data_IF_735726894943
#
_entry.id   IF_735726894943
#
_cell.length_a   1.000
_cell.length_b   1.000
_cell.length_c   1.000
_cell.angle_alpha   90.00
_cell.angle_beta   90.00
_cell.angle_gamma   90.00
#
_symmetry.space_group_name_H-M   'P 1'
#
loop_
_entity.id
_entity.type
_entity.pdbx_description
1 polymer ?
#
# COMPACT_ATOMS: atom_id res chain seq x y z
N UNK A 1 16.11 1.43 16.22
CA UNK A 1 15.10 0.32 15.63
C UNK A 1 16.44 -1.16 15.57
N UNK A 2 15.96 -2.03 16.28
CA UNK A 2 16.80 -3.16 15.70
C UNK A 2 16.61 -3.58 14.55
N UNK A 3 17.69 -3.92 14.17
CA UNK A 3 18.24 -4.11 12.54
C UNK A 3 17.55 -5.35 12.05
N UNK A 4 16.73 -5.55 10.73
CA UNK A 4 16.04 -6.15 10.16
C UNK A 4 16.21 -7.35 9.83
N UNK A 5 15.97 -8.66 9.53
CA UNK A 5 16.05 -9.41 9.05
C UNK A 5 15.71 -10.00 7.71
N UNK A 6 16.10 -10.37 6.87
CA UNK A 6 16.45 -10.65 5.71
C UNK A 6 14.78 -11.81 5.08
N UNK A 7 14.59 -11.67 4.04
CA UNK A 7 13.34 -12.27 3.86
C UNK A 7 13.45 -13.66 3.76
N UNK A 8 14.70 -14.15 3.77
CA UNK A 8 14.90 -15.36 3.69
C UNK A 8 14.51 -16.23 5.38
N UNK A 9 14.83 -15.39 6.01
CA UNK A 9 14.27 -15.65 7.47
C UNK A 9 13.12 -15.67 7.93
N UNK A 10 12.40 -14.89 7.50
CA UNK A 10 10.83 -14.71 7.41
C UNK A 10 9.82 -15.86 7.03
N UNK A 11 10.50 -16.13 5.22
CA UNK A 11 10.06 -17.38 4.47
C UNK A 11 10.08 -18.58 5.22
N UNK A 12 11.65 -18.68 6.21
CA UNK A 12 11.65 -20.20 6.69
C UNK A 12 10.90 -20.48 7.70
N UNK A 13 10.91 -18.97 8.72
CA UNK A 13 9.71 -19.02 9.86
C UNK A 13 8.36 -19.44 9.81
N UNK A 14 7.95 -18.82 8.42
CA UNK A 14 6.59 -18.92 8.54
C UNK A 14 5.91 -20.58 8.45
N UNK A 15 6.71 -21.33 7.84
CA UNK A 15 6.20 -22.90 7.50
C UNK A 15 6.68 -23.49 8.73
N UNK A 16 7.16 -23.09 10.09
CA UNK A 16 6.91 -23.64 11.37
C UNK A 16 6.00 -23.18 12.14
N UNK A 17 5.24 -22.36 11.54
CA UNK A 17 4.11 -21.33 12.32
C UNK A 17 3.41 -22.28 12.90
N UNK A 18 2.54 -21.74 13.96
CA UNK A 18 1.98 -22.88 15.04
C UNK A 18 0.21 -22.07 14.77
N UNK A 19 0.04 -20.55 14.55
CA UNK A 19 -1.06 -20.10 14.43
C UNK A 19 -2.40 -20.26 15.49
N UNK A 20 -1.70 -20.73 16.87
CA UNK A 20 -2.63 -21.21 17.45
C UNK A 20 -2.85 -20.05 19.01
N UNK A 21 -2.34 -18.99 19.12
CA UNK A 21 -3.09 -18.09 19.95
C UNK A 21 -4.21 -17.26 20.28
N UNK A 22 -4.43 -16.62 21.97
CA UNK A 22 -5.85 -16.46 21.72
C UNK A 22 -6.03 -15.04 21.11
N UNK A 23 -4.97 -14.46 20.80
CA UNK A 23 -5.44 -12.76 20.13
C UNK A 23 -5.40 -13.42 18.59
N UNK A 24 -6.24 -12.93 17.99
CA UNK A 24 -6.38 -13.25 16.33
C UNK A 24 -6.20 -11.72 15.81
N UNK A 25 -5.70 -11.65 14.50
CA UNK A 25 -5.52 -10.68 13.55
C UNK A 25 -5.75 -10.93 12.27
N UNK A 26 -6.89 -10.45 11.21
CA UNK A 26 -6.83 -10.44 9.92
C UNK A 26 -6.27 -9.35 9.19
N UNK A 27 -5.51 -9.45 8.62
CA UNK A 27 -4.84 -8.14 7.53
C UNK A 27 -4.99 -8.55 6.61
N UNK A 28 -5.52 -7.23 5.26
CA UNK A 28 -5.21 -7.15 3.93
C UNK A 28 -4.25 -6.22 3.69
N UNK A 29 -4.19 -6.38 2.44
CA UNK A 29 -2.15 -5.80 1.87
C UNK A 29 -3.08 -5.30 0.43
N UNK A 30 -2.90 -3.96 -0.16
CA UNK A 30 -3.91 -3.83 -0.99
C UNK A 30 -2.55 -2.69 -2.00
N UNK A 31 -1.86 -2.98 -3.26
CA UNK A 31 -0.44 -2.72 -3.60
C UNK A 31 -0.87 -2.21 -4.79
N UNK A 32 -0.25 -1.19 -5.08
CA UNK A 32 0.30 -0.66 -6.72
C UNK A 32 1.67 -1.10 -7.46
N UNK A 33 2.13 -2.38 -6.72
CA UNK A 33 3.26 -2.88 -6.89
C UNK A 33 3.52 -4.27 -6.75
N UNK A 34 4.24 -5.15 -6.61
CA UNK A 34 4.03 -6.27 -6.26
C UNK A 34 4.67 -6.33 -4.94
N UNK A 35 4.72 -7.29 -3.97
CA UNK A 35 5.19 -7.67 -2.45
C UNK A 35 5.49 -8.75 -2.14
N UNK A 36 6.11 -9.13 -2.74
CA UNK A 36 6.97 -10.71 -2.30
C UNK A 36 7.01 -10.93 -1.24
N UNK A 37 6.49 -12.00 -0.47
CA UNK A 37 6.85 -12.43 0.96
C UNK A 37 6.60 -11.68 2.00
N UNK A 38 5.49 -10.56 2.18
CA UNK A 38 5.27 -9.85 2.74
C UNK A 38 3.93 -10.25 3.78
N UNK A 39 3.14 -11.29 2.91
CA UNK A 39 2.51 -11.70 4.36
C UNK A 39 2.92 -12.68 4.92
N UNK A 40 3.91 -13.60 4.63
CA UNK A 40 4.88 -14.59 5.49
C UNK A 40 5.61 -13.73 6.63
N UNK A 41 6.12 -12.44 6.32
CA UNK A 41 6.33 -11.63 7.23
C UNK A 41 5.75 -10.90 8.13
N UNK A 42 4.37 -10.60 8.06
CA UNK A 42 3.50 -10.16 9.08
C UNK A 42 2.86 -11.42 9.46
N UNK A 43 2.82 -12.32 9.11
CA UNK A 43 2.06 -13.70 9.71
C UNK A 43 3.25 -13.71 10.90
N UNK A 44 4.83 -14.14 10.51
CA UNK A 44 5.78 -14.32 11.90
C UNK A 44 5.81 -13.20 12.16
N UNK A 45 6.02 -11.60 12.33
CA UNK A 45 5.91 -10.69 13.23
C UNK A 45 5.03 -11.00 14.40
N UNK A 46 3.46 -11.36 13.66
CA UNK A 46 2.53 -11.43 14.71
C UNK A 46 2.47 -12.93 15.69
N UNK A 47 3.14 -13.54 15.09
CA UNK A 47 3.89 -14.85 15.81
C UNK A 47 4.81 -14.63 16.91
N UNK A 48 5.81 -14.06 16.51
CA UNK A 48 6.25 -13.23 17.65
C UNK A 48 6.17 -12.22 18.74
N UNK A 49 4.84 -11.99 18.88
CA UNK A 49 3.60 -11.44 19.45
C UNK A 49 3.00 -12.38 20.19
N UNK A 50 2.94 -13.26 20.03
CA UNK A 50 1.70 -14.42 20.40
C UNK A 50 0.30 -13.90 19.71
N UNK A 51 0.30 -13.53 18.82
CA UNK A 51 -0.82 -13.05 17.89
C UNK A 51 -1.05 -14.20 16.32
N UNK A 52 -2.46 -14.88 16.40
CA UNK A 52 -2.26 -15.44 15.44
C UNK A 52 -3.15 -14.54 14.02
N UNK A 53 -2.56 -14.53 12.92
CA UNK A 53 -2.37 -14.09 11.73
C UNK A 53 -2.74 -14.68 10.58
N UNK A 54 -3.69 -13.96 9.93
CA UNK A 54 -4.38 -14.01 8.77
C UNK A 54 -4.22 -13.10 7.99
N UNK A 55 -3.26 -13.38 6.65
CA UNK A 55 -3.23 -12.49 5.55
C UNK A 55 -3.35 -12.43 4.55
N UNK A 56 -4.10 -11.84 3.53
CA UNK A 56 -4.91 -11.61 2.58
C UNK A 56 -4.26 -10.22 1.71
N UNK A 57 -3.44 -11.01 0.69
CA UNK A 57 -2.86 -9.58 -0.58
C UNK A 57 -3.39 -9.55 -2.01
N UNK A 58 -4.20 -8.46 -1.72
CA UNK A 58 -4.58 -7.98 -3.19
C UNK A 58 -3.47 -8.35 -4.36
N UNK A 59 -4.41 -8.45 -5.50
CA UNK A 59 -3.67 -8.43 -6.90
C UNK A 59 -2.49 -7.24 -6.92
N UNK A 60 -1.23 -7.71 -8.31
CA UNK A 60 -0.75 -6.67 -8.37
C UNK A 60 -1.42 -5.08 -8.84
N UNK A 61 -1.14 -4.06 -8.69
CA UNK A 61 -2.35 -3.05 -8.90
C UNK A 61 -3.98 -3.21 -9.20
N UNK A 62 -4.33 -3.90 -8.56
CA UNK A 62 -6.07 -3.93 -8.72
C UNK A 62 -6.02 -3.45 -7.02
N UNK A 63 -5.34 -2.71 -6.49
CA UNK A 63 -6.28 -1.81 -5.51
C UNK A 63 -7.89 -1.19 -5.39
N UNK A 64 -7.88 -0.56 -6.44
CA UNK A 64 -9.00 -0.23 -7.17
C UNK A 64 -9.91 -1.19 -7.30
N UNK A 65 -10.06 -2.27 -7.84
CA UNK A 65 -10.94 -3.07 -7.89
C UNK A 65 -11.19 -3.77 -6.51
N UNK A 66 -10.63 -4.06 -5.92
CA UNK A 66 -10.59 -4.64 -4.36
C UNK A 66 -11.62 -3.60 -3.50
N UNK A 67 -11.41 -2.12 -3.62
CA UNK A 67 -12.34 -1.35 -2.96
C UNK A 67 -13.64 -0.95 -3.64
N UNK A 68 -13.52 -1.06 -4.70
CA UNK A 68 -14.57 -0.77 -5.73
C UNK A 68 -15.40 -1.76 -5.83
N UNK A 69 -15.44 -3.40 -5.41
CA UNK A 69 -16.73 -4.26 -5.82
C UNK A 69 -16.90 -4.95 -4.50
N UNK A 70 -17.76 -4.29 -3.80
CA UNK A 70 -18.34 -4.72 -2.47
C UNK A 70 -18.40 -6.38 -2.50
N UNK A 71 -18.24 -7.40 -3.70
CA UNK A 71 -17.97 -8.80 -3.08
C UNK A 71 -16.35 -9.21 -3.53
N UNK A 72 -15.41 -8.61 -3.68
CA UNK A 72 -14.06 -8.52 -3.72
C UNK A 72 -13.26 -9.21 -2.53
N UNK A 73 -12.59 -10.26 -2.44
CA UNK A 73 -11.53 -10.75 -2.11
C UNK A 73 -11.53 -9.91 -0.44
N UNK A 74 -11.10 -8.67 -0.55
CA UNK A 74 -10.98 -7.97 0.30
C UNK A 74 -12.17 -7.43 1.55
N UNK A 75 -13.47 -7.32 0.94
CA UNK A 75 -14.69 -7.26 1.93
C UNK A 75 -14.71 -8.62 2.49
N UNK A 76 -14.98 -9.97 1.53
CA UNK A 76 -15.09 -10.94 1.76
C UNK A 76 -13.86 -11.72 3.17
N UNK A 77 -12.33 -11.11 3.02
CA UNK A 77 -11.99 -11.57 3.89
C UNK A 77 -12.15 -10.45 5.48
N UNK A 78 -12.80 -9.90 5.73
CA UNK A 78 -13.49 -8.95 6.56
C UNK A 78 -12.24 -8.39 7.92
N UNK A 79 -10.96 -7.78 6.67
CA UNK A 79 -9.80 -7.51 7.95
C UNK A 79 -10.04 -6.79 8.80
N UNK A 80 -9.29 -6.91 10.03
CA UNK A 80 -8.89 -5.87 11.23
C UNK A 80 -9.07 -4.98 10.48
N UNK A 81 -7.47 -5.12 9.84
CA UNK A 81 -6.43 -3.50 9.59
C UNK A 81 -6.39 -3.77 8.17
N UNK A 82 -6.16 -2.75 7.11
CA UNK A 82 -6.16 -2.92 5.76
C UNK A 82 -5.17 -1.74 5.27
N UNK A 83 -4.17 -2.73 5.07
CA UNK A 83 -2.39 -1.55 4.33
C UNK A 83 -2.96 -0.90 2.62
N UNK A 84 -3.09 -0.11 2.60
CA UNK A 84 -2.43 -0.26 1.28
C UNK A 84 -1.33 1.45 0.81
N UNK A 85 -0.80 0.09 0.08
CA UNK A 85 0.76 0.92 -0.14
C UNK A 85 0.88 1.17 -1.39
N UNK A 86 0.89 2.38 -1.85
CA UNK A 86 0.97 2.86 -3.25
C UNK A 86 1.92 3.81 -3.22
N UNK A 87 2.41 3.32 -4.71
CA UNK A 87 4.14 4.01 -5.24
C UNK A 87 3.72 5.34 -6.24
N UNK A 88 4.44 6.26 -5.90
CA UNK A 88 4.13 7.68 -6.23
C UNK A 88 4.25 7.58 -7.70
N UNK A 89 5.23 6.64 -8.00
CA UNK A 89 5.83 6.51 -9.80
C UNK A 89 4.43 5.82 -9.90
N UNK A 90 3.69 4.82 -9.88
CA UNK A 90 2.66 4.35 -10.15
C UNK A 90 1.37 5.33 -10.65
N UNK A 91 1.35 6.58 -9.41
CA UNK A 91 0.10 7.69 -9.15
C UNK A 91 0.39 8.70 -10.28
N UNK A 92 2.32 8.75 -10.14
CA UNK A 92 2.27 9.88 -11.69
C UNK A 92 2.74 9.55 -12.92
N UNK A 93 2.70 8.05 -13.47
CA UNK A 93 2.91 7.91 -14.54
C UNK A 93 3.51 8.30 -15.04
N UNK A 94 3.09 9.31 -16.74
CA UNK A 94 4.71 9.65 -17.27
C UNK A 94 5.11 10.97 -16.99
N UNK A 95 4.32 11.81 -15.79
CA UNK A 95 4.64 12.74 -15.38
C UNK A 95 5.80 12.44 -14.11
N UNK A 96 6.06 11.37 -13.47
CA UNK A 96 7.04 10.76 -12.44
C UNK A 96 8.73 11.32 -13.47
N UNK A 97 8.30 10.87 -14.70
CA UNK A 97 9.96 11.15 -15.45
C UNK A 97 9.63 12.32 -16.36
N UNK A 98 8.83 12.57 -16.85
CA UNK A 98 8.67 14.15 -17.74
C UNK A 98 7.29 15.24 -16.92
N UNK A 99 7.80 15.73 -16.09
CA UNK A 99 6.65 16.85 -15.51
C UNK A 99 6.69 18.11 -16.04
N UNK A 100 7.64 18.36 -17.01
CA UNK A 100 7.51 18.95 -17.68
C UNK A 100 7.37 19.31 -19.32
N UNK A 101 6.32 18.12 -19.65
CA UNK A 101 6.16 17.75 -20.62
C UNK A 101 4.62 18.54 -20.78
N UNK A 102 3.77 18.87 -19.74
CA UNK A 102 2.78 19.97 -19.67
C UNK A 102 2.96 20.84 -18.78
N UNK A 103 2.36 22.24 -19.19
CA UNK A 103 2.24 23.17 -18.16
C UNK A 103 1.74 23.42 -16.66
N UNK A 104 1.89 24.52 -16.13
CA UNK A 104 1.96 24.07 -14.96
C UNK A 104 0.29 24.01 -14.27
N UNK A 105 -0.41 24.39 -14.92
CA UNK A 105 -1.98 24.53 -14.85
C UNK A 105 -2.13 23.17 -14.84
N UNK A 106 -1.68 22.33 -16.11
CA UNK A 106 -2.34 20.73 -16.41
C UNK A 106 -1.34 20.10 -15.03
N UNK A 107 -0.57 20.29 -14.64
CA UNK A 107 0.30 19.73 -13.57
C UNK A 107 -0.41 19.86 -12.27
N UNK A 108 -0.97 21.04 -12.17
CA UNK A 108 -2.27 21.21 -10.80
C UNK A 108 -3.22 20.49 -10.58
N UNK A 109 -3.57 20.25 -11.94
CA UNK A 109 -4.58 19.81 -12.10
C UNK A 109 -4.93 18.29 -12.18
N UNK A 110 -3.51 17.74 -13.15
CA UNK A 110 -2.99 16.20 -12.62
C UNK A 110 -3.09 16.06 -11.24
N UNK A 111 -2.29 16.78 -10.26
CA UNK A 111 -2.05 16.20 -9.05
C UNK A 111 -3.57 16.13 -8.16
N UNK A 112 -4.35 17.16 -7.96
CA UNK A 112 -5.93 17.50 -7.51
C UNK A 112 -6.66 16.56 -8.39
N UNK A 113 -6.58 15.96 -9.38
CA UNK A 113 -7.18 14.75 -10.05
C UNK A 113 -6.82 13.41 -9.15
N UNK A 114 -5.68 13.18 -9.13
CA UNK A 114 -5.06 11.74 -8.47
C UNK A 114 -5.55 12.34 -6.53
N UNK A 115 -5.20 12.96 -6.48
CA UNK A 115 -5.82 13.09 -5.04
C UNK A 115 -7.11 12.83 -4.70
N UNK A 116 -7.91 13.23 -5.52
CA UNK A 116 -9.82 13.06 -5.82
C UNK A 116 -9.95 11.82 -5.78
N UNK A 117 -8.97 11.02 -6.86
CA UNK A 117 -8.94 9.85 -6.76
C UNK A 117 -8.59 8.68 -6.21
N UNK A 118 -7.81 8.71 -5.31
CA UNK A 118 -7.50 8.45 -3.73
C UNK A 118 -8.35 8.57 -2.54
N UNK A 119 -8.87 9.83 -2.29
CA UNK A 119 -9.90 10.27 -1.43
C UNK A 119 -11.41 9.81 -1.51
N UNK A 120 -11.59 9.63 -2.78
CA UNK A 120 -12.76 8.89 -3.26
C UNK A 120 -12.53 7.40 -3.03
N UNK A 121 -11.42 6.54 -3.46
CA UNK A 121 -11.61 5.29 -2.92
C UNK A 121 -11.33 5.02 -1.02
N UNK A 122 -10.88 5.76 -0.53
CA UNK A 122 -11.20 5.92 0.84
C UNK A 122 -12.35 6.13 1.39
N UNK A 123 -13.17 7.09 1.03
CA UNK A 123 -14.78 7.59 1.13
C UNK A 123 -15.34 5.88 0.90
N UNK A 124 -15.00 5.35 -0.23
CA UNK A 124 -15.72 4.11 -0.80
C UNK A 124 -15.52 2.53 0.33
N UNK A 125 -13.99 2.91 0.78
CA UNK A 125 -13.23 1.74 1.81
C UNK A 125 -13.84 1.96 3.15
N UNK A 126 -14.51 3.12 3.88
CA UNK A 126 -15.13 3.35 4.69
C UNK A 126 -15.84 3.19 5.56
N UNK A 127 -17.42 3.31 4.11
CA UNK A 127 -18.39 3.11 3.91
C UNK A 127 -18.71 1.53 3.61
N UNK A 128 -17.75 1.15 2.84
CA UNK A 128 -18.07 -0.96 2.83
C UNK A 128 -17.42 -1.92 4.21
N UNK A 129 -16.59 -1.34 4.54
CA UNK A 129 -15.22 -1.92 5.95
C UNK A 129 -15.65 -1.39 7.48
N UNK A 130 -15.44 -1.79 7.88
CA UNK A 130 -15.20 -1.41 9.40
C UNK A 130 -13.86 -1.65 9.58
N UNK A 131 -12.64 -2.17 8.82
CA UNK A 131 -11.39 -2.31 9.02
C UNK A 131 -10.45 -0.92 9.22
N UNK A 132 -9.19 -0.48 9.87
CA UNK A 132 -8.54 0.16 9.97
C UNK A 132 -7.80 0.00 8.55
N UNK A 133 -7.46 1.43 8.21
CA UNK A 133 -6.93 1.93 6.82
C UNK A 133 -6.17 2.42 7.53
N UNK A 134 -4.65 1.96 6.96
CA UNK A 134 -3.47 2.33 6.69
C UNK A 134 -2.74 2.40 5.17
N UNK A 135 -2.51 3.82 5.26
CA UNK A 135 -1.95 4.37 3.83
C UNK A 135 -0.40 4.49 3.97
N UNK A 136 0.51 3.83 3.10
CA UNK A 136 2.04 4.64 2.70
C UNK A 136 2.13 5.82 2.46
N UNK A 137 2.88 6.25 3.08
CA UNK A 137 3.39 7.81 2.38
C UNK A 137 3.85 8.00 1.58
N UNK A 138 3.72 9.31 0.43
CA UNK A 138 4.28 9.28 -1.07
C UNK A 138 5.23 9.47 -0.75
N UNK A 139 6.17 9.07 -1.25
CA UNK A 139 7.77 9.92 -1.72
C UNK A 139 8.28 10.37 -2.49
N UNK A 140 8.60 11.04 -2.10
CA UNK A 140 9.04 12.44 -3.29
C UNK A 140 10.46 12.26 -3.92
N UNK A 141 10.01 12.57 -5.02
CA UNK A 141 11.06 11.78 -5.87
C UNK A 141 12.73 12.56 -5.44
N UNK A 142 14.24 11.66 -5.17
CA UNK A 142 15.13 12.26 -4.92
C UNK A 142 15.98 12.84 -6.05
N UNK A 143 15.25 12.18 -7.49
CA UNK A 143 16.02 13.07 -8.40
C UNK A 143 14.93 14.40 -9.26
N UNK A 144 15.62 15.62 -9.10
CA UNK A 144 15.32 16.77 -10.05
C UNK A 144 15.42 17.03 -11.32
N UNK A 145 14.50 16.60 -12.24
CA UNK A 145 14.67 17.29 -13.67
C UNK A 145 15.39 18.27 -13.95
N UNK A 146 15.47 19.65 -12.99
CA UNK A 146 16.29 20.90 -13.44
C UNK A 146 17.45 20.80 -12.10
N UNK A 147 17.60 19.89 -11.54
CA UNK A 147 18.69 19.92 -10.41
C UNK A 147 18.42 21.44 -9.86
N UNK A 148 19.40 22.41 -9.61
CA UNK A 148 19.35 23.52 -8.10
C UNK A 148 18.21 24.56 -9.55
N UNK A 149 18.23 24.25 -10.58
CA UNK A 149 17.25 25.28 -11.49
C UNK A 149 15.77 25.38 -11.50
N UNK A 150 15.23 24.23 -10.72
CA UNK A 150 13.74 23.75 -10.22
C UNK A 150 13.51 25.14 -8.88
N UNK A 151 14.16 25.53 -8.16
CA UNK A 151 13.71 26.66 -7.28
C UNK A 151 13.75 27.63 -8.05
N UNK A 152 13.87 27.98 -9.25
CA UNK A 152 13.83 29.03 -9.84
C UNK A 152 12.80 29.31 -11.03
N UNK A 153 12.43 28.05 -11.58
CA UNK A 153 11.11 27.79 -12.16
C UNK A 153 9.82 27.65 -11.59
N UNK A 154 9.38 28.02 -10.31
CA UNK A 154 8.57 28.60 -9.63
C UNK A 154 7.62 29.29 -9.69
#
# INVERSE_FOLDING_TARGET
>A
MPEEEKISYYLKRFKTLKNNFEKNIRISILSSFTLNGIEEIFQVKCDEKNITCDTCLGGYNQYNQEILDPHSQLYQFQPNITFLILDTRSILEDLWYFPYSIDEKQRQNFVEKKFREIENLITIFLKNSNSKLIISNFFIPTNSNYGIFETKSN
#
